data_IF_456538206741
#
_entry.id   IF_456538206741
#
_cell.length_a   1.000
_cell.length_b   1.000
_cell.length_c   1.000
_cell.angle_alpha   90.00
_cell.angle_beta   90.00
_cell.angle_gamma   90.00
#
_symmetry.space_group_name_H-M   'P 1'
#
loop_
_entity.id
_entity.type
_entity.pdbx_description
1 polymer ?
#
# COMPACT_ATOMS: atom_id res chain seq x y z
N UNK A 1 -73.98 -3.20 -33.28
CA UNK A 1 -73.31 -1.93 -32.67
C UNK A 1 -73.81 -1.18 -33.86
N UNK A 2 -74.62 -0.68 -34.15
CA UNK A 2 -74.35 0.74 -35.63
C UNK A 2 -74.27 2.34 -35.44
N UNK A 3 -74.06 2.28 -33.95
CA UNK A 3 -73.65 3.57 -33.71
C UNK A 3 -72.07 4.37 -35.05
N UNK A 4 -71.15 3.74 -35.30
CA UNK A 4 -70.32 4.45 -35.54
C UNK A 4 -70.45 4.52 -37.54
N UNK A 5 -71.98 4.46 -38.09
CA UNK A 5 -72.40 4.25 -39.21
C UNK A 5 -73.04 5.68 -38.82
N UNK A 6 -73.81 6.40 -37.68
CA UNK A 6 -74.86 7.22 -37.18
C UNK A 6 -73.93 8.62 -36.81
N UNK A 7 -72.73 8.20 -36.45
CA UNK A 7 -71.57 9.02 -35.76
C UNK A 7 -69.96 9.11 -36.36
N UNK A 8 -69.92 8.77 -37.64
CA UNK A 8 -69.02 8.32 -38.55
C UNK A 8 -68.41 9.98 -38.27
N UNK A 9 -68.38 10.99 -37.73
CA UNK A 9 -67.42 11.89 -37.43
C UNK A 9 -67.09 11.86 -36.47
N UNK A 10 -67.40 11.53 -35.36
CA UNK A 10 -66.69 11.30 -33.72
C UNK A 10 -66.23 10.17 -33.72
N UNK A 11 -66.67 9.07 -34.73
CA UNK A 11 -65.67 7.86 -35.04
C UNK A 11 -64.59 7.79 -35.22
N UNK A 12 -64.14 8.84 -36.36
CA UNK A 12 -63.23 9.32 -37.40
C UNK A 12 -61.99 10.18 -36.04
N UNK A 13 -62.89 10.81 -35.60
CA UNK A 13 -62.04 11.90 -34.92
C UNK A 13 -61.26 11.13 -33.39
N UNK A 14 -61.97 10.40 -32.98
CA UNK A 14 -62.08 9.16 -31.54
C UNK A 14 -60.19 8.24 -32.52
N UNK A 15 -60.47 7.69 -33.82
CA UNK A 15 -59.18 7.17 -34.37
C UNK A 15 -58.36 8.37 -34.49
N UNK A 16 -58.40 8.72 -34.59
CA UNK A 16 -57.14 10.29 -35.15
C UNK A 16 -56.56 10.50 -33.45
N UNK A 17 -57.21 11.02 -32.75
CA UNK A 17 -56.76 11.39 -31.35
C UNK A 17 -55.96 10.21 -30.56
N UNK A 18 -56.80 8.75 -30.54
CA UNK A 18 -56.38 7.73 -30.24
C UNK A 18 -54.78 7.88 -30.85
N UNK A 19 -54.66 7.55 -32.18
CA UNK A 19 -53.19 7.39 -32.96
C UNK A 19 -52.60 8.30 -32.51
N UNK A 20 -52.96 9.52 -32.28
CA UNK A 20 -52.10 10.92 -31.56
C UNK A 20 -51.62 10.75 -30.98
N UNK A 21 -52.16 10.08 -30.17
CA UNK A 21 -52.12 9.86 -28.44
C UNK A 21 -51.16 8.94 -28.20
N UNK A 22 -51.16 7.76 -28.63
CA UNK A 22 -50.50 6.50 -28.82
C UNK A 22 -48.88 7.12 -29.52
N UNK A 23 -49.13 7.74 -30.57
CA UNK A 23 -47.69 8.44 -30.77
C UNK A 23 -46.76 9.25 -30.20
N UNK A 24 -47.46 9.97 -29.25
CA UNK A 24 -47.13 10.93 -28.14
C UNK A 24 -46.69 10.11 -27.13
N UNK A 25 -47.10 9.18 -26.78
CA UNK A 25 -46.72 8.03 -26.20
C UNK A 25 -45.49 7.59 -25.86
N UNK A 26 -44.96 7.17 -27.32
CA UNK A 26 -44.17 6.30 -28.07
C UNK A 26 -42.65 7.17 -28.12
N UNK A 27 -43.16 8.34 -28.58
CA UNK A 27 -42.03 9.67 -28.49
C UNK A 27 -41.58 10.06 -27.41
N UNK A 28 -42.67 9.77 -25.80
CA UNK A 28 -42.29 10.08 -24.64
C UNK A 28 -41.46 9.10 -23.79
N UNK A 29 -41.70 8.22 -24.18
CA UNK A 29 -41.12 6.85 -24.16
C UNK A 29 -39.85 6.87 -24.62
N UNK A 30 -39.40 6.99 -25.44
CA UNK A 30 -38.29 6.68 -26.31
C UNK A 30 -37.32 8.36 -26.03
N UNK A 31 -37.87 9.62 -25.65
CA UNK A 31 -37.29 10.49 -25.21
C UNK A 31 -36.73 10.02 -23.62
N UNK A 32 -38.11 9.53 -22.89
CA UNK A 32 -37.31 9.23 -21.47
C UNK A 32 -36.14 7.89 -21.15
N UNK A 33 -36.72 7.03 -22.19
CA UNK A 33 -35.49 6.24 -22.23
C UNK A 33 -34.02 6.59 -22.33
N UNK A 34 -34.20 7.50 -23.45
CA UNK A 34 -32.58 7.92 -23.93
C UNK A 34 -31.95 8.23 -22.85
N UNK A 35 -32.83 9.32 -21.85
CA UNK A 35 -32.44 10.01 -20.54
C UNK A 35 -31.99 9.16 -19.55
N UNK A 36 -32.99 8.58 -19.44
CA UNK A 36 -32.03 7.12 -18.10
C UNK A 36 -31.29 6.56 -18.46
N UNK A 37 -31.13 6.57 -19.23
CA UNK A 37 -29.98 5.99 -20.31
C UNK A 37 -28.71 6.65 -19.89
N UNK A 38 -28.72 7.71 -20.15
CA UNK A 38 -27.80 8.83 -20.54
C UNK A 38 -27.68 9.39 -19.20
N UNK A 39 -28.43 9.26 -17.86
CA UNK A 39 -28.41 9.67 -16.94
C UNK A 39 -27.79 8.37 -15.79
N UNK A 40 -27.69 7.06 -16.16
CA UNK A 40 -27.32 6.59 -15.42
C UNK A 40 -25.65 5.62 -16.11
N UNK A 41 -25.31 6.22 -16.82
CA UNK A 41 -23.86 6.31 -17.63
C UNK A 41 -22.93 7.42 -16.69
N UNK A 42 -24.06 8.67 -16.90
CA UNK A 42 -23.35 9.72 -15.82
C UNK A 42 -23.55 9.55 -14.20
N UNK A 43 -24.58 8.86 -13.58
CA UNK A 43 -24.04 8.92 -12.14
C UNK A 43 -23.17 7.50 -12.00
N UNK A 44 -22.99 6.46 -13.17
CA UNK A 44 -21.99 5.55 -12.54
C UNK A 44 -20.47 6.48 -13.02
N UNK A 45 -20.15 6.84 -14.36
CA UNK A 45 -19.09 7.75 -14.62
C UNK A 45 -18.63 8.31 -12.90
N UNK A 46 -19.76 9.15 -12.29
CA UNK A 46 -19.39 9.78 -11.10
C UNK A 46 -19.09 8.98 -9.91
N UNK A 47 -19.62 7.78 -9.83
CA UNK A 47 -19.33 7.06 -8.93
C UNK A 47 -17.95 6.37 -9.01
N UNK A 48 -17.67 6.14 -10.08
CA UNK A 48 -16.47 5.27 -10.19
C UNK A 48 -15.62 6.42 -10.37
N UNK A 49 -15.30 7.74 -10.79
CA UNK A 49 -14.70 8.90 -10.49
C UNK A 49 -14.80 9.36 -8.41
N UNK A 50 -15.29 9.82 -7.85
CA UNK A 50 -15.42 9.23 -6.35
C UNK A 50 -14.78 7.98 -5.86
N UNK A 51 -15.14 7.00 -6.48
CA UNK A 51 -14.48 5.94 -5.29
C UNK A 51 -12.82 5.94 -5.99
N UNK A 52 -12.27 6.24 -7.38
CA UNK A 52 -11.08 6.68 -7.49
C UNK A 52 -10.67 7.62 -6.75
N UNK A 53 -11.20 8.86 -6.40
CA UNK A 53 -10.49 9.90 -5.43
C UNK A 53 -10.40 9.84 -4.24
N UNK A 54 -11.23 8.34 -3.63
CA UNK A 54 -11.10 7.76 -2.11
C UNK A 54 -10.21 6.23 -2.37
N UNK A 55 -9.60 5.74 -3.23
CA UNK A 55 -7.96 4.98 -2.80
C UNK A 55 -7.67 5.40 -2.53
N UNK A 56 -6.59 4.82 -1.40
CA UNK A 56 -5.43 5.47 -0.93
C UNK A 56 -4.29 4.39 -1.51
N UNK A 57 -3.13 5.34 -1.81
CA UNK A 57 -2.89 6.40 -2.23
C UNK A 57 -3.36 7.02 -3.43
N UNK A 58 -4.19 7.85 -3.47
CA UNK A 58 -4.95 8.28 -4.51
C UNK A 58 -3.91 9.16 -5.07
N UNK A 59 -3.50 8.65 -6.70
CA UNK A 59 -2.52 9.99 -7.21
C UNK A 59 -2.74 11.43 -7.51
N UNK A 60 -3.12 11.95 -6.37
CA UNK A 60 -2.86 13.37 -6.40
C UNK A 60 -1.67 13.56 -5.88
N UNK A 61 -1.57 15.51 -6.57
CA UNK A 61 -0.02 16.17 -6.46
C UNK A 61 0.20 15.78 -5.48
N UNK A 62 -0.80 16.08 -4.18
CA UNK A 62 -0.14 16.01 -2.25
C UNK A 62 0.30 14.66 -1.93
N UNK A 63 -0.45 13.81 -2.81
CA UNK A 63 -0.01 12.22 -2.30
C UNK A 63 1.60 12.18 -2.95
N UNK A 64 1.27 12.37 -4.20
CA UNK A 64 2.75 12.19 -4.80
C UNK A 64 3.67 13.08 -4.40
N UNK A 65 3.58 14.35 -3.65
CA UNK A 65 4.86 15.09 -3.02
C UNK A 65 4.98 14.81 -1.86
N UNK A 66 3.77 14.02 -0.99
CA UNK A 66 4.27 12.77 0.44
C UNK A 66 5.16 12.02 -0.24
N UNK A 67 4.89 10.90 -1.08
CA UNK A 67 5.91 10.11 -1.23
C UNK A 67 6.89 10.33 -2.00
N UNK A 68 7.08 11.11 -3.00
CA UNK A 68 8.50 11.72 -3.05
C UNK A 68 9.23 12.50 -2.14
N UNK A 69 8.88 12.84 -0.98
CA UNK A 69 9.42 13.45 0.30
C UNK A 69 9.38 12.06 1.28
N UNK A 70 9.18 11.21 0.96
CA UNK A 70 9.64 9.80 1.99
C UNK A 70 10.48 8.94 1.17
N UNK A 71 10.49 8.93 -0.28
CA UNK A 71 11.46 8.37 -0.94
C UNK A 71 12.93 9.24 -0.53
N UNK A 72 13.02 11.07 -1.06
CA UNK A 72 14.06 11.70 -0.56
C UNK A 72 14.73 11.62 0.77
N UNK A 73 14.09 11.25 1.94
CA UNK A 73 14.46 10.78 3.04
C UNK A 73 15.06 9.64 3.27
N UNK A 74 14.47 8.75 2.65
CA UNK A 74 15.00 7.12 2.95
C UNK A 74 16.49 7.10 1.91
N UNK A 75 16.91 8.44 0.59
CA UNK A 75 17.45 8.12 0.07
C UNK A 75 18.93 8.57 0.97
N UNK A 76 18.31 10.25 1.57
CA UNK A 76 19.34 10.70 2.22
C UNK A 76 19.75 9.75 3.19
N UNK A 77 18.77 9.15 4.27
CA UNK A 77 19.43 7.92 4.27
C UNK A 77 20.45 6.84 4.37
N UNK A 78 20.16 6.39 3.35
CA UNK A 78 20.72 5.02 2.42
C UNK A 78 22.35 5.65 2.09
N UNK A 79 22.30 7.12 1.93
CA UNK A 79 23.72 7.67 1.11
C UNK A 79 24.30 8.35 2.80
N UNK A 80 23.70 8.37 3.98
CA UNK A 80 24.59 8.02 4.75
C UNK A 80 24.44 7.23 5.47
N UNK A 81 24.26 6.35 5.32
CA UNK A 81 24.57 4.75 5.45
C UNK A 81 25.49 4.45 4.41
N UNK A 82 25.55 4.77 3.44
CA UNK A 82 26.65 3.71 2.36
C UNK A 82 28.20 4.92 2.86
N UNK A 83 27.77 6.26 3.45
CA UNK A 83 29.65 6.68 3.63
C UNK A 83 29.37 6.62 5.10
N UNK A 84 28.69 6.39 6.05
CA UNK A 84 29.31 5.27 7.21
C UNK A 84 29.91 3.78 6.88
N UNK A 85 29.29 3.27 6.19
CA UNK A 85 29.77 1.91 5.64
C UNK A 85 31.44 2.15 5.16
N UNK A 86 31.41 3.01 4.34
CA UNK A 86 32.69 3.51 3.97
C UNK A 86 33.72 3.73 5.07
N UNK A 87 33.32 4.25 6.20
CA UNK A 87 34.10 5.08 7.30
C UNK A 87 34.62 3.89 7.75
N UNK A 88 34.17 2.91 8.25
CA UNK A 88 33.82 1.62 9.20
C UNK A 88 33.71 0.52 8.39
N UNK A 89 34.81 0.47 7.78
CA UNK A 89 35.46 -0.82 7.61
C UNK A 89 36.00 -1.72 8.89
N UNK A 90 34.79 -2.17 9.38
CA UNK A 90 35.30 -2.68 10.82
C UNK A 90 36.30 -4.17 10.41
N UNK A 91 37.56 -3.60 11.21
CA UNK A 91 38.29 -4.92 11.36
C UNK A 91 37.74 -6.07 11.89
N UNK A 92 38.04 -7.27 11.37
CA UNK A 92 37.62 -8.53 11.86
C UNK A 92 38.00 -8.91 13.10
N UNK A 93 37.81 -8.35 14.16
CA UNK A 93 38.65 -8.50 15.33
C UNK A 93 38.17 -9.81 15.67
N UNK A 94 39.38 -10.42 16.15
CA UNK A 94 39.64 -12.18 16.73
C UNK A 94 38.47 -11.97 17.73
N UNK A 95 37.66 -12.81 17.44
CA UNK A 95 36.39 -13.10 18.67
C UNK A 95 36.48 -14.49 19.03
N UNK A 96 36.22 -14.64 20.33
CA UNK A 96 36.07 -15.96 19.97
C UNK A 96 34.20 -16.43 20.36
N UNK A 97 34.22 -17.77 20.39
CA UNK A 97 33.03 -17.85 19.96
C UNK A 97 31.75 -17.99 21.15
N UNK A 98 32.46 -17.75 22.41
CA UNK A 98 31.79 -17.60 23.34
C UNK A 98 31.43 -15.54 23.33
N UNK A 99 32.53 -14.86 22.94
CA UNK A 99 32.05 -13.60 22.86
C UNK A 99 31.20 -13.11 21.78
N UNK A 100 31.45 -13.94 20.95
CA UNK A 100 29.79 -13.60 19.92
C UNK A 100 28.70 -13.77 20.43
N UNK A 101 28.31 -14.88 20.97
CA UNK A 101 26.85 -15.23 21.54
C UNK A 101 26.48 -13.99 22.34
N UNK A 102 27.68 -13.26 23.77
CA UNK A 102 27.32 -12.11 24.12
C UNK A 102 27.01 -10.98 23.12
N UNK A 103 27.31 -10.77 22.45
CA UNK A 103 27.57 -9.97 21.45
C UNK A 103 26.06 -9.85 20.64
N UNK A 104 25.66 -11.15 20.29
CA UNK A 104 24.69 -11.55 19.63
C UNK A 104 23.26 -10.81 20.89
N UNK A 105 23.37 -11.56 21.80
CA UNK A 105 22.52 -11.22 22.81
C UNK A 105 22.53 -9.43 22.93
N UNK A 106 23.67 -8.57 23.47
CA UNK A 106 23.32 -7.47 23.51
C UNK A 106 22.71 -6.40 22.02
N UNK A 107 23.74 -7.17 21.08
CA UNK A 107 22.81 -6.53 19.93
C UNK A 107 21.07 -6.47 19.69
N UNK A 108 21.03 -7.85 20.35
CA UNK A 108 19.59 -8.05 20.10
C UNK A 108 18.31 -7.20 20.59
N UNK A 109 19.20 -7.08 22.08
CA UNK A 109 18.48 -6.30 23.05
C UNK A 109 18.74 -4.63 22.69
N UNK A 110 19.67 -4.08 22.48
CA UNK A 110 19.76 -2.52 21.86
C UNK A 110 18.90 -2.26 20.71
N UNK A 111 18.69 -3.66 19.71
CA UNK A 111 17.79 -3.11 18.67
C UNK A 111 16.22 -3.20 19.13
N UNK A 112 16.21 -4.43 19.82
CA UNK A 112 14.51 -4.21 20.73
C UNK A 112 14.16 -3.12 21.56
N UNK A 113 15.08 -2.12 22.13
CA UNK A 113 14.70 -1.13 22.59
C UNK A 113 14.73 0.13 22.03
N UNK A 114 15.33 0.11 20.96
CA UNK A 114 15.62 1.03 19.44
C UNK A 114 14.32 1.28 19.12
N UNK A 115 13.41 -0.16 18.71
CA UNK A 115 12.52 -0.09 17.99
C UNK A 115 10.98 0.29 18.91
N UNK A 116 11.18 0.04 20.00
CA UNK A 116 10.21 0.05 21.15
C UNK A 116 10.39 2.07 20.75
N UNK A 117 11.50 2.45 21.33
CA UNK A 117 11.73 3.94 21.06
C UNK A 117 11.16 4.33 20.12
N UNK A 118 11.65 3.91 18.84
CA UNK A 118 10.77 4.21 17.53
C UNK A 118 9.39 3.99 17.08
N UNK A 119 8.61 3.24 17.90
CA UNK A 119 7.95 2.43 17.82
C UNK A 119 7.55 1.53 16.13
N UNK A 120 8.14 1.00 15.93
CA UNK A 120 8.09 -0.13 15.17
C UNK A 120 8.36 -1.17 15.43
N UNK A 121 7.09 -2.06 14.92
CA UNK A 121 6.88 -3.55 14.74
C UNK A 121 8.20 -4.30 14.44
N UNK A 122 8.70 -4.90 15.17
CA UNK A 122 9.68 -6.32 15.25
C UNK A 122 8.75 -7.47 15.12
N UNK A 123 9.01 -8.71 14.57
CA UNK A 123 8.90 -10.02 14.61
C UNK A 123 9.51 -10.72 16.12
N UNK A 124 8.36 -11.61 16.54
CA UNK A 124 8.34 -11.99 18.16
C UNK A 124 9.90 -12.92 18.18
N UNK A 125 10.85 -12.70 17.17
CA UNK A 125 12.02 -13.70 17.43
C UNK A 125 13.01 -13.33 16.47
N UNK A 126 13.52 -12.11 16.53
CA UNK A 126 14.10 -10.92 15.76
C UNK A 126 15.36 -11.06 16.35
N UNK A 127 15.82 -12.33 15.84
CA UNK A 127 17.50 -12.52 16.36
C UNK A 127 18.75 -11.73 15.73
N UNK A 128 18.36 -10.51 14.77
CA UNK A 128 19.44 -10.33 13.47
C UNK A 128 19.64 -11.20 12.48
N UNK A 129 18.88 -12.14 12.54
CA UNK A 129 19.23 -13.56 11.06
C UNK A 129 20.23 -14.62 11.80
N UNK A 130 20.45 -14.72 12.82
CA UNK A 130 21.42 -15.43 13.51
C UNK A 130 20.52 -16.54 14.58
N UNK A 131 19.52 -16.65 14.04
CA UNK A 131 18.75 -17.96 14.81
C UNK A 131 19.02 -19.33 14.98
N UNK A 132 20.33 -19.36 14.09
CA UNK A 132 21.16 -20.93 14.08
C UNK A 132 22.23 -20.81 15.50
N UNK A 133 22.54 -19.15 15.80
CA UNK A 133 23.85 -19.41 16.98
C UNK A 133 23.36 -18.84 17.81
N UNK A 134 21.71 -18.61 18.21
CA UNK A 134 21.65 -18.56 19.65
C UNK A 134 21.79 -19.93 20.25
N UNK A 135 21.59 -21.00 19.96
CA UNK A 135 22.22 -22.53 20.82
C UNK A 135 23.02 -23.46 19.86
N UNK A 136 23.82 -23.04 18.86
CA UNK A 136 24.83 -23.36 18.40
C UNK A 136 26.36 -22.27 18.07
N UNK A 137 27.20 -23.33 18.73
CA UNK A 137 28.65 -21.93 18.79
C UNK A 137 29.24 -22.04 17.22
N UNK A 138 29.35 -20.65 16.87
CA UNK A 138 29.57 -21.07 15.53
C UNK A 138 31.46 -21.42 15.77
N UNK A 139 31.99 -21.97 14.61
CA UNK A 139 33.08 -22.46 14.90
C UNK A 139 34.40 -21.46 14.75
N UNK A 140 35.40 -21.65 15.57
CA UNK A 140 35.99 -20.32 15.76
C UNK A 140 36.88 -20.09 14.76
N UNK A 141 36.66 -20.48 13.26
CA UNK A 141 37.75 -19.88 12.37
C UNK A 141 36.35 -18.77 11.45
N UNK A 142 35.64 -18.71 12.07
CA UNK A 142 34.23 -18.06 11.09
C UNK A 142 33.71 -17.05 12.13
N UNK A 143 33.74 -17.29 13.82
CA UNK A 143 33.53 -16.93 14.60
C UNK A 143 33.67 -14.94 14.35
N UNK A 144 35.38 -14.50 14.09
CA UNK A 144 35.65 -13.15 13.74
C UNK A 144 34.53 -12.52 12.77
N UNK A 145 34.93 -13.16 11.43
CA UNK A 145 33.59 -12.77 10.11
C UNK A 145 32.51 -12.72 10.52
N UNK A 146 31.58 -13.98 11.35
CA UNK A 146 30.58 -13.46 11.77
C UNK A 146 30.01 -12.48 12.89
N UNK A 147 31.23 -12.03 13.63
CA UNK A 147 31.27 -10.93 14.53
C UNK A 147 31.06 -9.28 13.62
N UNK A 148 32.22 -9.52 12.57
CA UNK A 148 32.10 -8.32 11.88
C UNK A 148 30.18 -8.47 10.74
N UNK A 149 29.91 -9.03 10.31
CA UNK A 149 28.63 -9.44 10.00
C UNK A 149 27.84 -8.65 10.91
N UNK A 150 27.88 -9.29 12.22
CA UNK A 150 26.68 -8.87 12.92
C UNK A 150 26.64 -7.55 13.72
N UNK A 151 27.80 -6.94 13.48
CA UNK A 151 27.96 -5.62 13.45
C UNK A 151 27.49 -4.55 12.53
N UNK A 152 27.20 -5.16 11.56
CA UNK A 152 27.29 -4.38 10.19
C UNK A 152 25.77 -4.72 9.96
N UNK A 153 24.90 -6.11 10.07
CA UNK A 153 23.54 -5.96 10.37
C UNK A 153 22.65 -5.32 11.23
N UNK A 154 23.73 -5.11 12.58
CA UNK A 154 22.85 -4.21 13.51
C UNK A 154 23.11 -2.91 13.08
N UNK A 155 24.01 -2.38 12.74
CA UNK A 155 23.97 -0.50 11.97
C UNK A 155 22.78 -0.65 10.81
N UNK A 156 22.37 -1.74 10.11
CA UNK A 156 21.32 -1.44 9.08
C UNK A 156 20.19 -1.57 9.79
N UNK A 157 20.04 -2.59 10.67
CA UNK A 157 18.73 -2.21 11.07
C UNK A 157 18.46 -0.93 12.07
N UNK A 158 19.43 -0.53 12.57
CA UNK A 158 19.52 0.72 13.55
C UNK A 158 19.21 2.07 13.01
N UNK A 159 19.50 1.47 11.65
CA UNK A 159 19.32 2.87 10.79
C UNK A 159 18.05 2.57 10.14
N UNK A 160 17.02 1.68 10.02
CA UNK A 160 15.97 1.38 9.53
C UNK A 160 15.03 1.75 11.16
N UNK A 161 15.53 1.10 11.79
CA UNK A 161 14.60 2.20 12.93
C UNK A 161 14.81 3.36 13.36
N UNK A 162 15.94 4.10 12.76
CA UNK A 162 15.91 5.44 13.28
C UNK A 162 14.98 6.35 12.29
N UNK A 163 14.85 5.19 10.90
CA UNK A 163 13.95 6.03 9.62
C UNK A 163 12.79 6.09 9.99
N UNK A 164 12.47 5.30 11.27
CA UNK A 164 11.01 5.25 11.75
C UNK A 164 10.16 4.33 10.53
N UNK A 165 10.67 3.33 9.84
CA UNK A 165 9.68 2.02 9.38
C UNK A 165 8.29 2.00 10.17
N UNK A 166 6.93 1.48 9.33
CA UNK A 166 6.11 1.13 10.11
C UNK A 166 6.31 0.11 10.73
N UNK A 167 6.66 -1.38 9.97
CA UNK A 167 7.14 -2.62 10.87
C UNK A 167 8.31 -3.34 9.95
N UNK A 168 9.01 -3.92 10.24
CA UNK A 168 9.68 -5.07 9.74
C UNK A 168 9.44 -6.73 9.87
N UNK A 169 8.88 -7.36 8.71
CA UNK A 169 8.34 -8.43 8.59
C UNK A 169 8.88 -9.60 8.35
N UNK A 170 9.98 -9.73 7.68
CA UNK A 170 11.00 -10.58 7.37
C UNK A 170 12.51 -9.98 7.83
N UNK A 171 13.51 -10.48 8.24
CA UNK A 171 15.00 -10.26 7.90
C UNK A 171 15.39 -11.59 7.87
N UNK A 172 16.31 -12.01 6.78
CA UNK A 172 17.14 -13.02 6.45
C UNK A 172 18.25 -13.06 5.90
N UNK A 173 19.41 -13.58 6.68
CA UNK A 173 20.78 -13.04 6.22
C UNK A 173 21.18 -14.06 5.04
#
# INVERSE_FOLDING_TARGET
>A
MNWFRQNRALGTLLIVFGSCAVFAGILLYWRWAGWSDARQAFDQAATERSRLEHLDPFPNDTNYRKLQGYLDRYNAALDKFKDELKKDVVPAAPLAPNEFQSRLRQAAVATLNRAQTNNVKLPDKFELGFDEFTTSLPDTTVAPLLGQELSQVQMLINILLDAKVDSVTSFHR
#
